data_IF_067820879762
#
_entry.id   IF_067820879762
#
_cell.length_a   1.000
_cell.length_b   1.000
_cell.length_c   1.000
_cell.angle_alpha   90.00
_cell.angle_beta   90.00
_cell.angle_gamma   90.00
#
_symmetry.space_group_name_H-M   'P 1'
#
loop_
_entity.id
_entity.type
_entity.pdbx_description
1 polymer ?
#
# COMPACT_ATOMS: atom_id res chain seq x y z
N UNK A 1 12.87 13.81 0.76
CA UNK A 1 13.14 12.55 2.49
C UNK A 1 12.97 11.89 2.28
N UNK A 2 13.74 10.57 3.42
CA UNK A 2 13.13 8.77 2.34
C UNK A 2 12.03 9.20 4.02
N UNK A 3 10.82 8.57 3.61
CA UNK A 3 9.40 8.73 4.37
C UNK A 3 8.60 8.00 3.21
N UNK A 4 7.53 7.24 4.20
CA UNK A 4 6.31 6.48 3.92
C UNK A 4 5.40 7.62 3.01
N UNK A 5 4.94 7.53 1.66
CA UNK A 5 3.86 8.65 1.25
C UNK A 5 2.77 7.88 1.27
N UNK A 6 1.89 8.30 1.70
CA UNK A 6 0.02 8.34 1.62
C UNK A 6 -0.30 9.04 0.36
N UNK A 7 -0.94 8.08 -0.37
CA UNK A 7 -1.83 9.33 -1.42
C UNK A 7 -3.28 8.21 -1.63
N UNK A 8 -4.05 9.41 -1.45
CA UNK A 8 -6.04 9.30 -1.82
C UNK A 8 -5.79 10.29 -3.10
N UNK A 9 -6.62 8.75 -4.13
CA UNK A 9 -7.06 9.74 -5.23
C UNK A 9 -8.57 9.54 -4.73
N UNK A 10 -9.62 10.18 -4.53
CA UNK A 10 -11.08 10.55 -5.00
C UNK A 10 -11.58 10.27 -5.69
N UNK A 11 -11.58 10.56 -6.80
CA UNK A 11 -12.06 10.15 -8.33
C UNK A 11 -12.12 8.69 -8.51
N UNK A 12 -10.53 7.94 -9.04
CA UNK A 12 -10.38 6.63 -8.79
C UNK A 12 -10.83 5.84 -7.49
N UNK A 13 -11.19 6.22 -6.50
CA UNK A 13 -11.48 6.08 -5.22
C UNK A 13 -10.26 4.82 -4.87
N UNK A 14 -8.62 5.19 -5.03
CA UNK A 14 -7.56 4.39 -5.15
C UNK A 14 -6.85 5.31 -3.65
N UNK A 15 -6.35 4.47 -2.81
CA UNK A 15 -5.70 4.40 -1.60
C UNK A 15 -3.94 4.02 -2.33
N UNK A 16 -3.14 4.78 -1.99
CA UNK A 16 -1.71 3.57 -2.03
C UNK A 16 -1.08 4.45 -1.07
N UNK A 17 0.14 3.56 -0.70
CA UNK A 17 0.91 3.60 0.62
C UNK A 17 2.34 3.27 -0.10
N UNK A 18 3.67 3.83 -0.40
CA UNK A 18 4.43 3.63 -0.80
C UNK A 18 5.81 4.13 0.16
N UNK A 19 6.60 2.85 0.21
CA UNK A 19 7.87 3.08 1.41
C UNK A 19 8.98 3.27 0.85
N UNK A 20 8.78 3.12 -0.76
CA UNK A 20 10.48 3.09 -1.57
C UNK A 20 9.69 3.48 -2.96
N UNK A 21 10.75 4.32 -3.61
CA UNK A 21 10.42 4.74 -4.69
C UNK A 21 11.48 3.97 -5.83
N UNK A 22 10.42 2.79 -6.36
CA UNK A 22 12.05 1.61 -6.87
C UNK A 22 10.52 1.26 -7.87
N UNK A 23 10.89 0.42 -9.52
CA UNK A 23 10.47 -0.25 -9.62
C UNK A 23 9.83 -1.74 -8.99
N UNK A 24 8.58 -1.53 -9.41
CA UNK A 24 8.02 -3.04 -9.00
C UNK A 24 6.53 -3.21 -9.68
N UNK A 25 6.15 -4.40 -9.48
CA UNK A 25 5.17 -4.79 -9.94
C UNK A 25 3.31 -4.91 -8.97
N UNK A 26 2.25 -4.82 -9.61
CA UNK A 26 1.40 -5.27 -8.61
C UNK A 26 1.30 -6.85 -8.41
N UNK A 27 0.91 -6.85 -7.42
CA UNK A 27 0.77 -8.35 -6.65
C UNK A 27 -0.79 -8.04 -6.14
N UNK A 28 -1.80 -8.65 -6.98
CA UNK A 28 -3.10 -8.71 -5.96
C UNK A 28 -2.78 -10.02 -4.57
N UNK A 29 -3.25 -9.81 -3.75
CA UNK A 29 -3.24 -10.11 -2.44
C UNK A 29 -4.63 -10.61 -1.54
N UNK A 30 -5.67 -9.97 -1.69
CA UNK A 30 -7.01 -9.99 -1.57
C UNK A 30 -8.12 -8.92 -2.28
N UNK A 31 -9.34 -8.98 -2.05
CA UNK A 31 -10.03 -8.37 -3.19
C UNK A 31 -9.88 -7.05 -2.57
N UNK A 32 -9.54 -6.39 -4.12
CA UNK A 32 -9.08 -5.13 -4.61
C UNK A 32 -7.81 -4.58 -3.77
N UNK A 33 -7.15 -5.70 -2.98
CA UNK A 33 -5.36 -5.18 -2.53
C UNK A 33 -4.43 -5.58 -2.69
N UNK A 34 -3.53 -4.81 -3.64
CA UNK A 34 -2.26 -5.10 -4.18
C UNK A 34 -1.21 -4.86 -3.06
N UNK A 35 -0.47 -5.78 -3.30
CA UNK A 35 1.40 -5.24 -3.10
C UNK A 35 2.05 -4.23 -4.03
N UNK A 36 2.84 -3.82 -3.85
CA UNK A 36 4.02 -3.40 -4.51
C UNK A 36 5.18 -4.12 -4.30
N UNK A 37 5.58 -4.88 -5.48
CA UNK A 37 6.44 -5.99 -5.62
C UNK A 37 8.05 -5.64 -6.02
N UNK A 38 9.30 -5.64 -5.43
CA UNK A 38 10.33 -5.58 -6.16
C UNK A 38 10.78 -7.29 -7.20
N UNK A 39 11.53 -6.76 -8.78
CA UNK A 39 11.92 -7.47 -9.31
C UNK A 39 12.39 -8.71 -8.11
N UNK A 40 13.23 -8.23 -7.00
CA UNK A 40 13.87 -8.92 -5.92
C UNK A 40 13.39 -9.72 -4.79
N UNK A 41 11.73 -9.31 -4.68
CA UNK A 41 11.21 -9.87 -4.27
C UNK A 41 10.52 -8.76 -2.88
N UNK A 42 10.71 -7.73 -2.83
CA UNK A 42 10.74 -6.53 -1.39
C UNK A 42 9.24 -6.38 -1.74
N UNK A 43 8.21 -5.76 -0.84
CA UNK A 43 7.58 -5.20 -1.09
C UNK A 43 7.38 -3.67 -0.31
N UNK A 44 7.52 -2.59 -1.57
CA UNK A 44 7.84 -1.11 -1.27
C UNK A 44 6.44 -0.09 -0.78
N UNK A 45 5.53 -1.02 -1.03
CA UNK A 45 3.84 -0.42 -0.39
C UNK A 45 2.89 -1.73 -0.95
N UNK A 46 1.51 -0.73 -0.93
CA UNK A 46 0.76 -1.21 -1.30
C UNK A 46 -0.63 0.00 -1.86
N UNK A 47 -1.75 -1.13 -2.78
CA UNK A 47 -2.47 -0.01 -3.48
C UNK A 47 -3.60 -0.74 -2.76
N UNK A 48 -4.70 -0.15 -2.39
CA UNK A 48 -6.32 -0.72 -2.34
C UNK A 48 -7.56 0.43 -3.21
N UNK A 49 -7.58 -0.25 -3.83
CA UNK A 49 -8.73 0.27 -4.88
C UNK A 49 -10.10 0.19 -3.97
N UNK A 50 -11.21 0.55 -4.53
CA UNK A 50 -12.35 1.00 -4.18
C UNK A 50 -12.22 1.11 -2.50
N UNK A 51 -11.12 1.90 -1.95
CA UNK A 51 -11.03 2.32 -0.69
C UNK A 51 -12.22 2.46 0.10
N UNK A 52 -13.24 3.30 -0.57
CA UNK A 52 -14.59 3.44 -0.02
C UNK A 52 -15.36 2.46 0.82
N UNK A 53 -15.44 1.41 0.06
CA UNK A 53 -15.84 0.21 0.47
C UNK A 53 -15.61 -0.46 1.87
N UNK A 54 -14.41 -0.29 2.13
CA UNK A 54 -13.83 -0.55 3.31
C UNK A 54 -14.33 0.57 4.61
N UNK A 55 -14.85 1.56 4.06
CA UNK A 55 -15.46 2.33 5.57
C UNK A 55 -16.07 1.87 6.56
N UNK A 56 -16.85 0.69 6.46
CA UNK A 56 -17.50 0.32 7.61
C UNK A 56 -16.50 -1.14 8.86
N UNK A 57 -15.89 -1.34 7.98
CA UNK A 57 -14.99 -2.80 8.50
C UNK A 57 -13.78 -2.68 7.94
N UNK A 58 -12.63 -2.64 9.13
CA UNK A 58 -11.16 -2.58 9.22
C UNK A 58 -10.25 -3.75 7.97
N UNK A 59 -9.90 -3.02 7.01
CA UNK A 59 -9.06 -3.83 6.26
C UNK A 59 -7.63 -4.19 7.10
N UNK A 60 -7.71 -5.42 7.19
CA UNK A 60 -6.44 -6.05 7.48
C UNK A 60 -5.47 -6.65 6.46
N UNK A 61 -4.36 -6.20 6.38
CA UNK A 61 -3.20 -6.34 5.12
C UNK A 61 -2.57 -7.92 5.91
N UNK A 62 -2.41 -8.60 5.61
CA UNK A 62 -1.36 -9.81 5.69
C UNK A 62 -0.04 -9.16 5.54
N UNK A 63 0.54 -8.16 6.34
CA UNK A 63 1.80 -7.32 6.00
C UNK A 63 2.18 -7.03 7.56
N UNK A 64 3.74 -7.69 7.48
CA UNK A 64 4.03 -7.45 9.26
C UNK A 64 4.97 -5.93 8.79
N UNK A 65 4.83 -5.02 9.42
CA UNK A 65 5.12 -3.24 9.57
C UNK A 65 6.08 -3.08 10.55
N UNK A 66 7.48 -3.31 10.62
CA UNK A 66 7.89 -2.32 11.74
C UNK A 66 8.68 -0.95 11.60
N UNK A 67 7.76 -0.23 12.73
CA UNK A 67 8.14 1.20 12.52
C UNK A 67 9.27 1.48 13.56
N UNK A 68 9.80 2.22 12.89
CA UNK A 68 11.04 3.65 13.80
C UNK A 68 10.52 4.77 13.77
N UNK A 69 10.25 5.25 15.45
CA UNK A 69 9.92 6.66 15.51
C UNK A 69 10.58 8.03 14.97
N UNK A 70 10.13 8.98 14.48
CA UNK A 70 10.55 10.10 14.28
C UNK A 70 11.53 10.72 15.05
N UNK A 71 13.18 10.47 15.18
CA UNK A 71 13.94 11.64 15.91
C UNK A 71 13.85 12.73 15.68
#
# INVERSE_FOLDING_TARGET
>A
MAGMKVWYDREGDVLEVTFEDAPAAMEEIADDVFERRTRDGRIIGFTVLNFSKHDRDQLTLPLAITAKAAS
#
